data_IF_278784319057
#
_entry.id   IF_278784319057
#
_cell.length_a   1.000
_cell.length_b   1.000
_cell.length_c   1.000
_cell.angle_alpha   90.00
_cell.angle_beta   90.00
_cell.angle_gamma   90.00
#
_symmetry.space_group_name_H-M   'P 1'
#
loop_
_entity.id
_entity.type
_entity.pdbx_description
1 polymer ?
#
# COMPACT_ATOMS: atom_id res chain seq x y z
N UNK A 1 -6.37 22.98 -32.73
CA UNK A 1 -4.89 22.53 -33.17
C UNK A 1 -4.41 21.43 -31.88
N UNK A 2 -4.38 20.39 -31.39
CA UNK A 2 -5.20 19.37 -32.25
C UNK A 2 -3.55 18.07 -32.66
N UNK A 3 -2.49 18.82 -33.12
CA UNK A 3 -1.76 17.73 -33.60
C UNK A 3 -0.37 17.62 -32.82
N UNK A 4 -0.23 17.77 -31.70
CA UNK A 4 1.02 17.69 -31.06
C UNK A 4 1.46 16.65 -29.95
N UNK A 5 0.41 16.08 -29.36
CA UNK A 5 0.09 14.87 -28.69
C UNK A 5 0.07 13.58 -29.32
N UNK A 6 -0.76 13.14 -30.73
CA UNK A 6 -0.97 12.47 -31.89
C UNK A 6 0.69 12.05 -31.88
N UNK A 7 1.52 13.13 -31.63
CA UNK A 7 2.83 12.38 -32.15
C UNK A 7 3.56 12.04 -31.94
N UNK A 8 3.51 11.93 -30.66
CA UNK A 8 4.31 10.81 -29.34
C UNK A 8 3.55 9.83 -28.35
N UNK A 9 2.28 9.38 -28.93
CA UNK A 9 1.40 8.87 -28.43
C UNK A 9 0.17 8.27 -29.27
N UNK A 10 0.43 7.10 -29.83
CA UNK A 10 -0.68 7.00 -30.97
C UNK A 10 -1.30 6.47 -30.01
N UNK A 11 -3.15 6.97 -29.57
CA UNK A 11 -4.54 6.65 -29.27
C UNK A 11 -4.37 7.21 -27.68
N UNK A 12 -3.78 8.32 -27.38
CA UNK A 12 -4.01 9.06 -25.85
C UNK A 12 -5.49 9.85 -26.37
N UNK A 13 -6.39 9.45 -25.37
CA UNK A 13 -7.47 9.91 -25.22
C UNK A 13 -7.75 10.68 -24.30
N UNK A 14 -8.00 11.79 -24.10
CA UNK A 14 -8.99 12.37 -22.71
C UNK A 14 -9.93 12.75 -23.65
N UNK A 15 -11.34 11.82 -22.71
CA UNK A 15 -12.55 12.14 -22.78
C UNK A 15 -12.73 13.49 -21.43
N UNK A 16 -12.61 14.46 -22.12
CA UNK A 16 -13.63 15.77 -21.71
C UNK A 16 -14.09 16.28 -22.40
N UNK A 17 -15.40 16.29 -21.70
CA UNK A 17 -16.99 17.10 -22.41
C UNK A 17 -16.50 18.70 -22.32
N UNK A 18 -15.61 19.10 -22.98
CA UNK A 18 -16.33 20.84 -23.02
C UNK A 18 -15.87 21.82 -22.30
N UNK A 19 -14.89 22.16 -22.62
CA UNK A 19 -14.37 24.22 -22.01
C UNK A 19 -13.29 24.40 -22.17
N UNK A 20 -12.81 25.41 -23.38
CA UNK A 20 -11.63 26.49 -23.46
C UNK A 20 -10.27 25.81 -23.32
N UNK A 21 -9.53 25.38 -24.72
CA UNK A 21 -8.02 25.01 -24.91
C UNK A 21 -7.01 25.91 -24.16
N UNK A 22 -6.15 25.80 -23.24
CA UNK A 22 -5.02 26.02 -23.33
C UNK A 22 -3.37 26.08 -23.94
N UNK A 23 -2.95 26.96 -24.65
CA UNK A 23 -1.73 26.83 -25.11
C UNK A 23 -0.56 26.33 -24.53
N UNK A 24 0.21 25.91 -25.62
CA UNK A 24 1.55 24.90 -24.84
C UNK A 24 2.66 25.55 -25.23
N UNK A 25 3.88 25.61 -24.48
CA UNK A 25 5.07 26.58 -24.91
C UNK A 25 5.99 25.56 -24.74
N UNK A 26 6.85 24.40 -25.77
CA UNK A 26 7.43 23.40 -25.90
C UNK A 26 9.23 23.47 -25.08
N UNK A 27 9.81 23.50 -24.43
CA UNK A 27 10.92 23.26 -23.74
C UNK A 27 11.04 21.92 -22.37
N UNK A 28 11.66 21.03 -23.03
CA UNK A 28 12.30 19.90 -22.45
C UNK A 28 11.77 19.90 -21.07
N UNK A 29 11.27 18.66 -20.40
CA UNK A 29 10.21 18.59 -19.02
C UNK A 29 8.60 18.78 -19.38
N UNK A 30 7.81 18.29 -20.05
CA UNK A 30 6.41 18.44 -20.30
C UNK A 30 5.88 18.09 -19.02
N UNK A 31 5.38 19.21 -18.37
CA UNK A 31 4.67 19.58 -17.65
C UNK A 31 3.23 19.69 -18.03
N UNK A 32 2.04 18.68 -18.58
CA UNK A 32 0.86 18.91 -19.12
C UNK A 32 0.16 19.55 -17.88
N UNK A 33 -0.30 20.69 -17.89
CA UNK A 33 -1.64 20.90 -16.89
C UNK A 33 -2.69 21.44 -17.89
N UNK A 34 -3.51 20.60 -17.60
CA UNK A 34 -5.45 20.88 -18.09
C UNK A 34 -5.53 21.53 -17.12
N UNK A 35 -7.43 22.50 -18.12
CA UNK A 35 -7.86 23.18 -17.16
C UNK A 35 -8.85 22.26 -15.57
N UNK A 36 -8.64 21.37 -16.05
CA UNK A 36 -9.23 19.84 -15.15
C UNK A 36 -7.87 20.20 -13.42
N UNK A 37 -7.11 20.66 -13.15
CA UNK A 37 -6.66 20.30 -12.73
C UNK A 37 -5.22 19.22 -12.09
N UNK A 38 -5.36 18.35 -13.57
CA UNK A 38 -4.30 17.38 -13.37
C UNK A 38 -2.97 17.59 -13.87
N UNK A 39 -2.17 17.66 -13.38
CA UNK A 39 -0.61 17.50 -13.41
C UNK A 39 0.12 16.60 -14.01
N UNK A 40 0.35 16.20 -15.44
CA UNK A 40 0.61 15.11 -15.97
C UNK A 40 2.74 15.52 -15.85
N UNK A 41 3.44 15.19 -14.17
CA UNK A 41 4.48 15.45 -14.14
C UNK A 41 5.69 14.73 -15.43
N UNK A 42 5.22 13.82 -15.27
CA UNK A 42 6.21 12.86 -16.77
C UNK A 42 5.56 11.55 -17.51
N UNK A 43 5.63 11.25 -18.68
CA UNK A 43 5.09 10.70 -19.66
C UNK A 43 6.35 9.86 -20.62
N UNK A 44 6.44 8.71 -20.44
CA UNK A 44 7.26 7.81 -21.55
C UNK A 44 6.70 7.02 -21.54
N UNK A 45 6.93 6.29 -23.21
CA UNK A 45 6.69 4.55 -23.42
C UNK A 45 6.46 3.90 -22.38
N UNK A 46 7.37 3.92 -21.04
CA UNK A 46 7.12 2.64 -20.43
C UNK A 46 7.48 3.02 -19.06
N UNK A 47 6.61 4.32 -18.82
CA UNK A 47 6.56 5.45 -17.27
C UNK A 47 6.13 6.75 -17.43
N UNK A 48 4.81 6.38 -16.66
CA UNK A 48 3.94 7.34 -16.11
C UNK A 48 3.74 7.81 -14.60
N UNK A 49 4.11 9.04 -14.83
CA UNK A 49 3.68 9.89 -13.35
C UNK A 49 2.76 11.21 -13.32
N UNK A 50 1.69 10.73 -12.83
CA UNK A 50 0.66 11.98 -12.35
C UNK A 50 0.30 12.27 -10.97
N UNK A 51 0.54 13.90 -10.66
CA UNK A 51 0.34 14.36 -9.73
C UNK A 51 -1.14 15.34 -9.55
N UNK A 52 -1.15 15.86 -8.75
CA UNK A 52 -1.71 17.29 -8.48
C UNK A 52 -3.55 16.71 -8.83
N UNK A 53 -4.19 15.49 -9.37
CA UNK A 53 -5.24 15.24 -10.27
C UNK A 53 -6.04 15.51 -8.68
N UNK A 54 -7.04 17.13 -9.04
CA UNK A 54 -8.10 17.96 -8.52
C UNK A 54 -9.23 16.78 -9.22
N UNK A 55 -10.10 16.28 -9.32
CA UNK A 55 -11.35 16.05 -9.45
C UNK A 55 -10.85 15.54 -11.31
N UNK A 56 -10.88 14.62 -11.52
CA UNK A 56 -11.17 13.75 -12.79
C UNK A 56 -11.77 12.51 -12.69
N UNK A 57 -12.82 12.53 -13.85
CA UNK A 57 -13.98 11.37 -13.67
C UNK A 57 -13.30 10.00 -14.03
N UNK A 58 -11.91 10.15 -14.75
CA UNK A 58 -11.25 8.62 -14.92
C UNK A 58 -10.04 9.10 -15.71
N UNK A 59 -9.29 8.02 -15.87
CA UNK A 59 -7.79 7.88 -17.00
C UNK A 59 -7.78 6.60 -17.19
N UNK A 60 -7.75 6.92 -18.71
CA UNK A 60 -7.76 5.04 -19.22
C UNK A 60 -6.20 5.42 -20.16
N UNK A 61 -5.53 4.18 -19.84
CA UNK A 61 -4.45 4.27 -20.35
C UNK A 61 -4.03 3.06 -21.13
N UNK A 62 -4.16 3.10 -22.56
CA UNK A 62 -4.12 1.97 -23.93
C UNK A 62 -2.50 2.11 -24.31
N UNK A 63 -1.52 1.69 -23.38
CA UNK A 63 -0.24 1.63 -23.41
C UNK A 63 0.66 0.56 -22.78
N UNK A 64 0.30 -0.67 -23.74
CA UNK A 64 0.64 -1.47 -23.88
C UNK A 64 2.36 -2.13 -23.49
N UNK A 65 3.02 -1.06 -23.14
CA UNK A 65 4.31 -1.30 -23.13
C UNK A 65 4.83 -0.64 -21.79
N UNK A 66 3.92 -0.25 -20.86
CA UNK A 66 4.18 0.94 -20.06
C UNK A 66 4.12 -0.33 -18.50
N UNK A 67 5.48 -0.05 -18.01
CA UNK A 67 5.97 -0.88 -17.14
C UNK A 67 6.59 -0.56 -15.80
N UNK A 68 6.20 1.09 -15.68
CA UNK A 68 5.69 1.36 -14.19
C UNK A 68 4.85 2.25 -14.16
N UNK A 69 3.93 2.45 -13.23
CA UNK A 69 3.31 3.46 -13.18
C UNK A 69 2.92 4.77 -11.73
N UNK A 70 3.09 6.02 -11.43
CA UNK A 70 2.99 6.20 -10.24
C UNK A 70 1.70 7.39 -10.28
N UNK A 71 1.05 7.35 -9.43
CA UNK A 71 -0.40 8.30 -9.61
C UNK A 71 -0.15 8.86 -8.06
N UNK A 72 0.12 10.54 -8.26
CA UNK A 72 -0.54 10.85 -6.71
C UNK A 72 -1.37 11.86 -6.87
N UNK A 73 -2.61 11.70 -5.86
CA UNK A 73 -4.10 12.46 -5.84
C UNK A 73 -4.71 11.42 -5.26
N UNK A 74 -6.07 12.25 -5.65
CA UNK A 74 -7.34 11.50 -4.93
C UNK A 74 -7.46 10.10 -5.89
N UNK A 75 -8.55 9.81 -5.50
CA UNK A 75 -9.02 8.51 -5.92
C UNK A 75 -9.98 8.53 -7.00
N UNK A 76 -9.34 7.80 -8.41
CA UNK A 76 -9.80 8.23 -9.75
C UNK A 76 -10.29 7.23 -10.11
N UNK A 77 -11.11 6.76 -11.31
CA UNK A 77 -11.14 5.10 -12.08
C UNK A 77 -9.79 5.20 -12.89
N UNK A 78 -8.76 4.50 -12.92
CA UNK A 78 -7.66 4.19 -13.56
C UNK A 78 -7.88 2.76 -14.04
N UNK A 79 -8.17 2.52 -15.65
CA UNK A 79 -7.93 1.81 -16.33
C UNK A 79 -6.23 1.44 -16.95
N UNK A 80 -5.84 0.37 -16.09
CA UNK A 80 -5.22 -0.43 -16.72
C UNK A 80 -4.76 -1.36 -17.09
N UNK A 81 -6.03 -2.05 -17.56
CA UNK A 81 -6.33 -3.56 -17.77
C UNK A 81 -5.29 -3.96 -19.12
N UNK A 82 -5.10 -2.90 -19.95
CA UNK A 82 -4.86 -3.60 -20.74
C UNK A 82 -3.05 -3.18 -21.19
N UNK A 83 -2.56 -3.01 -19.85
CA UNK A 83 -0.93 -2.58 -19.33
C UNK A 83 -0.03 -4.24 -18.86
N UNK A 84 -0.56 -4.94 -20.01
CA UNK A 84 0.40 -6.15 -20.05
C UNK A 84 1.46 -6.38 -19.16
N UNK A 85 2.41 -5.23 -19.52
CA UNK A 85 3.72 -5.16 -19.50
C UNK A 85 3.83 -4.31 -18.03
N UNK A 86 2.81 -4.36 -17.22
CA UNK A 86 3.06 -2.93 -15.97
C UNK A 86 3.55 -4.19 -14.88
N UNK A 87 5.04 -3.99 -14.26
CA UNK A 87 5.51 -4.56 -13.39
C UNK A 87 5.72 -3.79 -11.92
N UNK A 88 5.76 -2.42 -12.41
CA UNK A 88 5.91 -1.76 -11.04
C UNK A 88 4.76 -0.65 -10.48
N UNK A 89 4.19 -0.33 -9.42
CA UNK A 89 2.83 0.81 -9.38
C UNK A 89 3.44 1.39 -7.97
N UNK A 90 3.22 2.88 -7.81
CA UNK A 90 3.06 3.36 -6.83
C UNK A 90 2.07 3.95 -7.01
N UNK A 91 1.15 4.33 -5.92
CA UNK A 91 0.01 5.19 -5.39
C UNK A 91 0.16 5.71 -3.86
N UNK A 92 -0.15 6.86 -4.28
CA UNK A 92 0.00 8.31 -3.17
C UNK A 92 -1.52 8.53 -3.18
N UNK A 93 -2.56 8.18 -2.15
CA UNK A 93 -3.91 8.29 -2.18
C UNK A 93 -3.61 9.50 -0.93
N UNK A 94 -4.22 10.83 -1.48
CA UNK A 94 -4.97 11.52 -0.34
C UNK A 94 -6.70 11.42 0.05
N UNK A 95 -7.00 10.53 -0.18
CA UNK A 95 -8.51 10.02 0.57
C UNK A 95 -8.22 8.91 1.19
N UNK A 96 -9.26 8.67 1.67
CA UNK A 96 -9.63 7.32 2.53
C UNK A 96 -9.33 6.29 1.87
N UNK A 97 -9.00 4.65 1.47
CA UNK A 97 -8.62 4.17 1.22
C UNK A 97 -9.53 2.59 2.02
N UNK A 98 -10.09 2.31 1.37
CA UNK A 98 -11.20 0.80 2.01
C UNK A 98 -10.79 -0.26 1.72
N UNK A 99 -10.69 -1.36 2.69
CA UNK A 99 -10.25 -2.75 2.43
C UNK A 99 -10.74 -3.52 1.31
N UNK A 100 -12.24 -3.26 1.36
CA UNK A 100 -13.18 -3.80 0.15
C UNK A 100 -12.07 -2.78 -1.02
N UNK A 101 -11.78 -1.76 -1.54
CA UNK A 101 -11.36 -1.07 -2.18
C UNK A 101 -10.00 -1.52 -2.87
N UNK A 102 -9.37 -2.14 -2.13
CA UNK A 102 -8.08 -2.74 -2.16
C UNK A 102 -7.30 -4.29 -2.82
N UNK A 103 -8.82 -4.89 -2.47
CA UNK A 103 -9.18 -6.14 -2.78
C UNK A 103 -9.81 -6.41 -4.08
N UNK A 104 -10.49 -4.98 -4.34
CA UNK A 104 -11.78 -5.60 -5.20
C UNK A 104 -11.15 -4.95 -6.38
N UNK A 105 -10.90 -3.67 -6.11
CA UNK A 105 -10.17 -2.55 -7.81
C UNK A 105 -9.03 -2.71 -7.91
N UNK A 106 -7.83 -2.53 -6.89
CA UNK A 106 -6.27 -2.78 -7.50
C UNK A 106 -5.63 -4.07 -8.01
N UNK A 107 -7.00 -5.30 -7.17
CA UNK A 107 -5.82 -6.14 -8.43
C UNK A 107 -6.72 -6.68 -9.97
N UNK A 108 -8.03 -5.55 -10.19
CA UNK A 108 -8.37 -5.90 -11.53
C UNK A 108 -7.51 -4.56 -11.93
N UNK A 109 -7.56 -3.78 -11.63
CA UNK A 109 -6.32 -2.59 -12.61
C UNK A 109 -5.37 -2.50 -12.63
N UNK A 110 -4.30 -3.35 -11.67
CA UNK A 110 -3.23 -3.75 -11.80
C UNK A 110 -2.78 -5.52 -11.61
N UNK A 111 -3.55 -6.21 -12.91
CA UNK A 111 -3.55 -7.77 -12.90
C UNK A 111 -2.11 -7.97 -12.93
N UNK A 112 -1.03 -7.25 -13.85
CA UNK A 112 0.20 -8.13 -14.45
C UNK A 112 1.10 -7.58 -12.94
N UNK A 113 1.07 -6.77 -11.96
CA UNK A 113 1.88 -6.08 -10.99
C UNK A 113 2.67 -6.75 -10.14
N UNK A 114 4.15 -6.55 -10.56
CA UNK A 114 4.77 -7.30 -9.42
C UNK A 114 5.03 -6.97 -7.98
N UNK A 115 5.23 -5.22 -8.03
CA UNK A 115 5.76 -4.38 -6.94
C UNK A 115 4.64 -3.61 -6.66
N UNK A 116 3.73 -3.69 -5.91
CA UNK A 116 3.09 -2.39 -5.73
C UNK A 116 3.62 -1.75 -4.27
N UNK A 117 3.33 -0.21 -4.23
CA UNK A 117 3.50 0.73 -3.06
C UNK A 117 2.32 1.10 -3.19
N UNK A 118 1.66 1.38 -1.66
CA UNK A 118 0.40 1.98 -1.82
C UNK A 118 0.24 2.50 -0.35
N UNK A 119 0.20 4.25 -0.37
CA UNK A 119 0.25 4.93 0.85
C UNK A 119 -1.05 5.91 0.52
N UNK A 120 -1.57 5.33 1.25
CA UNK A 120 -3.01 6.14 2.06
C UNK A 120 -3.59 6.01 3.47
N UNK A 121 -4.91 7.54 3.65
CA UNK A 121 -5.12 7.02 5.34
C UNK A 121 -6.21 5.64 5.00
N UNK A 122 -6.38 4.44 5.44
CA UNK A 122 -6.80 3.48 5.70
C UNK A 122 -8.09 3.58 6.64
N UNK A 123 -9.35 3.12 6.43
CA UNK A 123 -10.41 2.74 6.89
C UNK A 123 -10.77 0.92 7.34
N UNK A 124 -10.59 0.92 8.25
CA UNK A 124 -10.87 -0.40 8.51
C UNK A 124 -11.96 -1.12 9.47
N UNK A 125 -13.09 -0.77 8.55
CA UNK A 125 -14.30 -1.10 9.01
C UNK A 125 -14.74 -2.22 9.55
N UNK A 126 -14.05 -3.50 9.49
CA UNK A 126 -14.54 -4.49 9.16
C UNK A 126 -13.26 -5.33 10.62
N UNK A 127 -13.88 -6.01 11.15
CA UNK A 127 -12.67 -7.08 11.58
C UNK A 127 -12.48 -8.55 11.24
N UNK A 128 -13.25 -8.68 9.86
CA UNK A 128 -13.17 -9.91 9.35
C UNK A 128 -12.76 -10.50 8.42
N UNK A 129 -12.43 -11.76 7.98
CA UNK A 129 -11.32 -11.91 6.42
C UNK A 129 -12.60 -11.41 5.82
N UNK A 130 -12.42 -10.33 4.84
CA UNK A 130 -12.65 -9.99 3.30
C UNK A 130 -12.73 -11.49 2.42
N UNK A 131 -13.87 -12.02 2.05
CA UNK A 131 -13.68 -13.21 0.93
C UNK A 131 -13.62 -12.02 -0.14
N UNK A 132 -12.79 -12.03 -1.02
CA UNK A 132 -12.79 -11.80 -2.00
C UNK A 132 -12.50 -12.75 -3.44
N UNK A 133 -13.11 -12.76 -4.55
CA UNK A 133 -12.78 -13.39 -6.06
C UNK A 133 -11.57 -12.76 -6.35
N UNK A 134 -11.19 -11.72 -6.43
CA UNK A 134 -9.77 -10.95 -7.12
C UNK A 134 -8.94 -11.05 -6.55
N UNK A 135 -7.63 -11.41 -7.16
CA UNK A 135 -6.26 -11.69 -6.79
C UNK A 135 -5.35 -11.00 -7.36
N UNK A 136 -4.69 -10.71 -6.67
CA UNK A 136 -3.07 -10.08 -7.05
C UNK A 136 -2.06 -11.14 -7.48
N UNK A 137 -2.41 -11.59 -8.72
CA UNK A 137 -1.81 -12.91 -9.43
C UNK A 137 -0.35 -12.71 -9.37
N UNK A 138 0.50 -11.42 -10.00
CA UNK A 138 1.44 -11.85 -9.90
C UNK A 138 2.39 -10.87 -9.01
N UNK A 139 1.74 -10.25 -7.82
CA UNK A 139 2.23 -9.43 -7.02
C UNK A 139 3.48 -10.66 -5.92
N UNK A 140 4.73 -9.88 -6.18
CA UNK A 140 5.58 -10.49 -4.97
C UNK A 140 6.22 -9.60 -3.85
N UNK A 141 6.15 -8.32 -4.18
CA UNK A 141 6.44 -7.20 -3.34
C UNK A 141 5.08 -6.02 -3.05
N UNK A 142 5.27 -6.21 -1.71
CA UNK A 142 3.92 -5.37 -1.51
C UNK A 142 4.88 -4.37 -0.02
N UNK A 143 4.08 -2.95 -0.57
CA UNK A 143 4.24 -1.99 0.59
C UNK A 143 2.96 -1.19 0.38
N UNK A 144 3.08 -1.32 2.22
CA UNK A 144 1.69 -0.33 2.53
C UNK A 144 1.83 0.66 3.70
N UNK A 145 1.74 1.71 3.36
CA UNK A 145 2.02 3.01 4.46
C UNK A 145 0.46 3.46 4.57
N UNK A 146 0.00 3.50 5.81
CA UNK A 146 -0.97 3.09 6.00
C UNK A 146 -1.39 4.12 6.96
N UNK A 147 -2.12 5.39 7.38
CA UNK A 147 -2.54 6.14 8.21
C UNK A 147 -3.75 5.98 8.64
N UNK A 148 -3.90 5.42 10.12
CA UNK A 148 -5.11 4.84 10.82
C UNK A 148 -5.49 5.73 12.08
N UNK A 149 -6.63 5.81 12.02
CA UNK A 149 -7.10 6.76 13.15
C UNK A 149 -7.25 5.50 14.21
N UNK A 150 -7.58 5.80 15.59
CA UNK A 150 -7.78 5.32 16.97
C UNK A 150 -8.37 3.96 16.73
N UNK A 151 -9.66 4.57 16.39
CA UNK A 151 -10.86 3.69 16.17
C UNK A 151 -10.44 2.06 15.30
N UNK A 152 -9.51 2.43 14.44
CA UNK A 152 -9.34 1.42 13.33
C UNK A 152 -8.24 0.31 14.17
N UNK A 153 -7.48 0.59 14.79
CA UNK A 153 -6.68 0.21 15.33
C UNK A 153 -6.55 -1.73 15.75
N UNK A 154 -7.77 -2.04 16.76
CA UNK A 154 -8.01 -2.91 16.36
C UNK A 154 -8.06 -4.06 15.85
N UNK A 155 -8.70 -3.34 14.21
CA UNK A 155 -9.25 -3.71 13.02
C UNK A 155 -8.01 -4.18 11.91
N UNK A 156 -6.86 -4.02 12.27
CA UNK A 156 -5.45 -4.04 11.74
C UNK A 156 -5.41 -5.83 11.23
N UNK A 157 -5.96 -6.97 12.35
CA UNK A 157 -6.33 -7.90 11.68
C UNK A 157 -6.59 -8.49 10.23
N UNK A 158 -7.58 -7.24 9.98
CA UNK A 158 -8.22 -7.43 8.63
C UNK A 158 -7.63 -7.23 7.37
N UNK A 159 -6.27 -6.51 7.88
CA UNK A 159 -4.94 -6.42 6.56
C UNK A 159 -4.40 -8.11 5.98
N UNK A 160 -5.25 -8.89 7.07
CA UNK A 160 -4.57 -10.58 5.96
C UNK A 160 -5.06 -11.14 5.37
N UNK A 161 -6.46 -10.46 5.05
CA UNK A 161 -6.88 -10.42 3.97
C UNK A 161 -6.54 -9.60 2.38
N UNK A 162 -5.61 -9.48 2.73
CA UNK A 162 -4.76 -8.53 1.17
C UNK A 162 -3.30 -9.67 1.20
N UNK A 163 -3.04 -10.45 2.30
CA UNK A 163 -2.08 -11.80 1.99
C UNK A 163 -2.80 -12.90 1.36
N UNK A 164 -4.32 -12.63 1.93
CA UNK A 164 -5.00 -14.13 1.07
C UNK A 164 -5.37 -14.17 -0.30
N UNK A 165 -5.03 -12.23 -0.81
CA UNK A 165 -5.40 -11.76 -2.11
C UNK A 165 -4.06 -12.07 -2.94
N UNK A 166 -3.08 -11.89 -2.84
CA UNK A 166 -1.64 -12.20 -2.75
C UNK A 166 -0.78 -13.28 -2.57
N UNK A 167 -0.89 -14.80 -3.36
CA UNK A 167 -0.40 -15.94 -2.81
C UNK A 167 0.72 -16.23 -3.49
N UNK A 168 1.46 -15.25 -4.37
CA UNK A 168 3.05 -15.37 -4.49
C UNK A 168 3.93 -14.18 -4.30
N UNK A 169 2.82 -13.68 -2.72
CA UNK A 169 3.49 -12.41 -2.13
C UNK A 169 5.15 -12.86 -1.68
N UNK A 170 5.95 -12.30 -1.59
CA UNK A 170 7.43 -12.82 -1.37
C UNK A 170 7.73 -12.11 -0.17
N UNK A 171 7.51 -10.25 -0.36
CA UNK A 171 8.05 -9.61 0.58
C UNK A 171 6.83 -8.42 0.73
N UNK A 172 6.68 -8.59 2.23
CA UNK A 172 5.63 -7.38 2.82
C UNK A 172 6.57 -6.24 3.78
N UNK A 173 6.51 -5.46 3.47
CA UNK A 173 6.52 -4.17 4.29
C UNK A 173 5.07 -3.42 4.42
N UNK A 174 4.99 -3.23 5.64
CA UNK A 174 3.59 -2.57 6.76
C UNK A 174 4.39 -1.56 7.48
N UNK A 175 3.56 0.00 6.47
CA UNK A 175 4.04 0.93 8.00
C UNK A 175 2.76 1.16 8.17
N UNK A 176 2.75 1.61 9.81
CA UNK A 176 1.40 1.85 10.45
C UNK A 176 1.42 3.26 11.39
N UNK A 177 1.17 4.09 10.90
CA UNK A 177 0.77 5.13 12.00
C UNK A 177 -0.68 4.89 12.31
N UNK A 178 -0.69 4.59 13.71
CA UNK A 178 -1.92 4.69 14.36
C UNK A 178 -1.26 4.71 15.83
N UNK A 179 -2.47 5.99 16.39
CA UNK A 179 -1.95 6.21 18.38
C UNK A 179 -3.05 5.26 18.38
N UNK A 180 -2.38 4.09 19.39
CA UNK A 180 -3.29 3.11 20.25
C UNK A 180 -2.18 2.72 21.32
N UNK A 181 -2.86 2.08 22.12
CA UNK A 181 -1.74 1.65 23.21
C UNK A 181 -1.41 -0.21 22.85
N UNK A 182 -0.27 0.03 23.53
CA UNK A 182 0.53 -1.58 23.49
C UNK A 182 -0.45 -2.67 24.60
N UNK A 183 -1.02 -3.73 24.03
CA UNK A 183 -1.55 -4.45 24.66
C UNK A 183 -1.24 -5.13 26.23
N UNK A 184 -2.22 -5.18 26.68
CA UNK A 184 -2.51 -5.48 28.59
C UNK A 184 -2.21 -6.55 28.48
N UNK A 185 -2.34 -7.84 27.80
CA UNK A 185 -2.90 -9.14 28.28
C UNK A 185 -3.91 -9.79 28.77
N UNK A 186 -4.84 -8.27 28.62
CA UNK A 186 -6.71 -8.74 29.66
C UNK A 186 -6.98 -9.46 28.85
N UNK A 187 -7.06 -9.69 27.39
CA UNK A 187 -7.99 -9.90 26.70
C UNK A 187 -7.28 -11.24 25.91
N UNK A 188 -7.90 -12.24 25.64
CA UNK A 188 -7.34 -13.37 24.21
C UNK A 188 -7.39 -12.38 22.62
N UNK A 189 -6.44 -12.87 22.66
CA UNK A 189 -5.99 -12.39 20.33
C UNK A 189 -6.69 -13.21 19.99
N UNK A 190 -7.47 -12.41 19.25
CA UNK A 190 -8.40 -12.99 17.86
C UNK A 190 -7.69 -13.61 16.70
N UNK A 191 -7.80 -14.72 16.42
CA UNK A 191 -7.67 -15.64 15.53
C UNK A 191 -8.47 -15.85 13.91
N UNK A 192 -7.91 -15.97 12.71
CA UNK A 192 -8.47 -15.95 11.89
C UNK A 192 -8.26 -17.18 11.17
N UNK A 193 -9.20 -17.60 10.60
CA UNK A 193 -9.08 -19.10 9.73
C UNK A 193 -7.84 -19.34 9.20
N UNK A 194 -6.88 -20.48 9.31
CA UNK A 194 -5.49 -20.77 8.48
C UNK A 194 -5.46 -20.70 6.79
N UNK A 195 -4.80 -19.93 6.29
CA UNK A 195 -4.39 -19.20 4.95
C UNK A 195 -2.75 -19.46 4.76
N UNK A 196 -2.34 -20.41 4.16
CA UNK A 196 -0.91 -20.42 4.18
C UNK A 196 -0.73 -19.43 3.31
N UNK A 197 0.67 -18.57 3.38
CA UNK A 197 1.33 -17.69 2.70
C UNK A 197 2.55 -18.40 2.39
N UNK A 198 2.52 -20.01 1.10
CA UNK A 198 3.90 -20.64 0.92
C UNK A 198 4.83 -19.89 0.24
N UNK A 199 4.90 -18.59 0.01
CA UNK A 199 6.04 -18.06 -0.90
C UNK A 199 6.60 -16.50 0.14
N UNK A 200 5.75 -16.68 1.14
CA UNK A 200 6.06 -14.85 2.28
C UNK A 200 7.63 -15.47 2.89
N UNK A 201 8.37 -14.94 2.58
CA UNK A 201 9.76 -14.74 2.95
C UNK A 201 10.28 -14.08 3.67
N UNK A 202 9.92 -12.44 3.19
CA UNK A 202 10.47 -11.04 4.14
C UNK A 202 8.76 -10.74 4.87
N UNK A 203 9.02 -10.36 6.14
CA UNK A 203 8.12 -9.30 6.69
C UNK A 203 8.59 -8.27 7.72
N UNK A 204 8.67 -6.97 7.22
CA UNK A 204 8.67 -5.80 7.91
C UNK A 204 7.86 -4.84 8.32
N UNK A 205 7.38 -5.00 9.52
CA UNK A 205 6.33 -4.07 10.00
C UNK A 205 6.74 -2.61 10.90
N UNK A 206 6.82 -1.34 10.77
CA UNK A 206 7.43 -0.43 11.03
C UNK A 206 6.17 0.33 11.94
N UNK A 207 6.75 1.15 12.68
CA UNK A 207 5.03 1.83 13.61
C UNK A 207 4.91 0.87 14.90
N UNK A 208 5.24 -0.48 14.83
CA UNK A 208 5.07 -1.42 15.66
C UNK A 208 5.26 -1.11 17.24
N UNK A 209 3.56 -0.94 17.69
CA UNK A 209 3.57 -0.69 19.33
C UNK A 209 3.01 -1.21 19.83
N UNK A 210 3.14 -3.18 19.28
CA UNK A 210 2.21 -3.95 20.11
C UNK A 210 1.10 -3.67 20.39
N UNK A 211 0.20 -3.32 20.10
CA UNK A 211 -1.15 -2.67 20.61
C UNK A 211 -2.13 -4.63 19.55
N UNK A 212 -2.93 -4.74 20.09
CA UNK A 212 -3.85 -5.82 20.23
C UNK A 212 -4.34 -6.40 18.45
N UNK A 213 -4.58 -5.40 17.42
CA UNK A 213 -4.81 -5.67 16.48
C UNK A 213 -3.64 -5.23 15.48
N UNK A 214 -2.75 -5.48 16.29
CA UNK A 214 -1.19 -5.59 15.40
C UNK A 214 -0.54 -6.64 15.72
N UNK A 215 -0.73 -7.09 16.87
CA UNK A 215 -0.61 -8.67 17.62
C UNK A 215 -1.27 -9.81 16.90
N UNK A 216 -2.27 -9.47 16.35
CA UNK A 216 -3.43 -10.33 15.77
C UNK A 216 -2.65 -10.79 14.84
N UNK A 217 -2.37 -9.13 13.88
CA UNK A 217 -2.02 -9.46 12.67
C UNK A 217 -0.94 -10.43 12.59
N UNK A 218 0.15 -9.97 13.16
CA UNK A 218 1.37 -10.63 13.35
C UNK A 218 1.41 -11.63 13.34
N UNK A 219 0.68 -12.01 14.54
CA UNK A 219 0.45 -13.98 15.25
C UNK A 219 -0.48 -14.71 13.39
N UNK A 220 -0.99 -14.24 13.08
CA UNK A 220 -1.36 -14.53 12.26
C UNK A 220 -0.71 -14.69 10.67
N UNK A 221 -0.02 -14.22 10.48
CA UNK A 221 0.92 -13.93 9.09
C UNK A 221 1.88 -14.85 9.38
N UNK A 222 2.77 -14.93 10.86
CA UNK A 222 3.62 -15.81 11.23
C UNK A 222 3.13 -17.29 11.19
N UNK A 223 2.04 -17.42 11.70
CA UNK A 223 1.81 -19.07 11.84
C UNK A 223 1.28 -19.51 10.43
N UNK A 224 1.09 -18.45 9.57
CA UNK A 224 0.95 -19.20 8.16
C UNK A 224 1.63 -18.99 7.16
N UNK A 225 2.85 -18.42 7.25
CA UNK A 225 4.19 -18.14 6.54
C UNK A 225 5.19 -19.32 6.93
N UNK A 226 4.90 -20.53 6.60
CA UNK A 226 6.33 -21.51 6.99
C UNK A 226 7.68 -21.54 6.34
N UNK A 227 7.59 -20.66 5.04
CA UNK A 227 9.19 -19.81 4.56
C UNK A 227 9.60 -18.82 5.17
N UNK A 228 9.13 -18.20 6.02
CA UNK A 228 9.33 -16.83 6.21
C UNK A 228 10.68 -16.81 6.82
N UNK A 229 11.58 -16.37 6.53
CA UNK A 229 13.04 -16.00 6.69
C UNK A 229 13.77 -14.76 7.61
N UNK A 230 12.71 -13.65 7.35
CA UNK A 230 13.02 -12.50 8.07
C UNK A 230 11.97 -11.84 8.42
N UNK A 231 11.77 -11.52 9.65
CA UNK A 231 10.72 -10.93 10.83
C UNK A 231 11.45 -10.01 11.36
N UNK A 232 11.47 -8.54 11.11
CA UNK A 232 10.94 -7.49 11.37
C UNK A 232 10.15 -6.63 12.04
N UNK A 233 10.31 -6.38 13.35
CA UNK A 233 9.34 -5.36 14.17
C UNK A 233 10.14 -4.38 14.39
N UNK A 234 9.72 -2.67 14.04
CA UNK A 234 10.95 -1.66 14.20
C UNK A 234 9.54 -0.52 14.72
N UNK A 235 9.65 -0.25 16.23
CA UNK A 235 8.78 0.31 16.99
C UNK A 235 8.78 1.91 16.01
N UNK A 236 9.40 2.37 15.07
CA UNK A 236 9.87 4.06 14.79
C UNK A 236 8.67 3.62 13.36
N UNK A 237 7.83 4.86 13.07
CA UNK A 237 7.27 4.95 12.09
C UNK A 237 7.48 5.79 10.78
N UNK A 238 7.88 5.04 9.66
CA UNK A 238 8.74 5.79 8.40
C UNK A 238 8.24 7.25 8.46
N UNK A 239 7.78 8.06 8.70
CA UNK A 239 6.91 9.38 8.00
C UNK A 239 8.11 10.09 7.37
N UNK A 240 7.91 10.33 6.09
CA UNK A 240 9.07 11.35 5.20
C UNK A 240 9.54 12.38 6.86
N UNK A 241 10.96 12.10 6.82
CA UNK A 241 11.32 13.20 7.78
C UNK A 241 11.40 14.30 7.53
N UNK A 242 9.95 15.35 8.28
CA UNK A 242 10.15 16.90 8.52
C UNK A 242 9.01 17.23 9.16
N UNK A 243 8.89 16.44 10.22
CA UNK A 243 8.08 17.23 11.82
C UNK A 243 8.78 17.07 12.79
N UNK A 244 9.50 18.45 13.19
CA UNK A 244 10.06 18.47 13.99
C UNK A 244 9.14 18.65 15.69
N UNK A 245 9.14 17.71 16.49
CA UNK A 245 8.72 16.96 17.35
C UNK A 245 9.25 16.39 18.29
N UNK A 246 10.27 16.73 19.05
CA UNK A 246 11.16 15.96 19.88
C UNK A 246 10.27 15.66 20.82
N UNK A 247 9.50 14.49 21.54
CA UNK A 247 9.56 14.47 22.78
C UNK A 247 10.17 13.50 23.66
N UNK A 248 10.84 14.47 24.52
CA UNK A 248 11.94 13.88 25.33
C UNK A 248 11.23 13.29 26.65
N UNK A 249 10.25 12.45 26.35
CA UNK A 249 10.06 11.10 27.68
C UNK A 249 10.07 10.05 27.40
N UNK A 250 9.91 9.01 28.29
CA UNK A 250 10.77 7.79 27.85
C UNK A 250 10.38 6.73 27.32
N UNK A 251 10.88 7.29 26.20
CA UNK A 251 10.37 6.35 24.89
C UNK A 251 11.22 4.74 25.02
N UNK A 252 11.95 4.98 25.49
CA UNK A 252 13.01 3.99 26.04
C UNK A 252 12.29 2.56 26.95
N UNK A 253 12.09 3.21 27.53
CA UNK A 253 10.75 2.37 28.51
C UNK A 253 9.61 1.64 27.81
N UNK A 254 8.82 2.19 26.88
CA UNK A 254 7.61 2.23 25.96
C UNK A 254 7.94 0.97 25.45
N UNK A 255 9.31 1.42 24.75
CA UNK A 255 9.82 0.33 23.30
C UNK A 255 10.27 -0.86 24.14
N UNK A 256 10.90 -0.65 25.29
CA UNK A 256 11.44 -1.75 25.95
C UNK A 256 9.98 -2.77 26.08
N UNK A 257 8.86 -2.02 27.10
CA UNK A 257 7.81 -3.08 26.98
C UNK A 257 7.44 -3.44 25.55
N UNK A 258 6.87 -2.93 24.27
CA UNK A 258 7.26 -3.19 23.02
C UNK A 258 7.64 -4.66 22.66
N UNK A 259 8.83 -4.24 23.00
CA UNK A 259 10.26 -5.59 22.82
C UNK A 259 9.76 -6.67 23.64
N UNK A 260 9.56 -6.42 24.92
CA UNK A 260 9.03 -7.69 26.21
C UNK A 260 7.57 -8.18 25.61
N UNK A 261 6.74 -7.51 24.92
CA UNK A 261 5.63 -8.32 24.68
C UNK A 261 5.44 -8.98 23.00
N UNK A 262 6.36 -8.44 21.94
CA UNK A 262 6.82 -9.00 21.03
C UNK A 262 7.10 -10.22 21.32
N UNK A 263 8.05 -10.42 22.21
CA UNK A 263 9.36 -11.44 22.13
C UNK A 263 8.10 -12.39 22.74
N UNK A 264 6.87 -12.25 24.21
CA UNK A 264 6.37 -12.96 24.63
C UNK A 264 5.18 -13.78 23.54
N UNK A 265 4.78 -13.11 22.94
CA UNK A 265 3.59 -13.67 21.72
C UNK A 265 4.81 -14.60 20.85
N UNK A 266 5.97 -14.01 20.41
CA UNK A 266 6.49 -14.88 19.40
C UNK A 266 7.15 -16.33 19.73
N UNK A 267 7.21 -16.26 20.76
CA UNK A 267 7.94 -17.43 21.61
C UNK A 267 7.05 -18.90 21.33
N UNK A 268 7.84 -20.01 20.35
CA UNK A 268 7.30 -21.32 19.79
C UNK A 268 5.96 -21.09 18.78
N UNK A 269 6.04 -19.77 18.21
CA UNK A 269 4.81 -19.54 17.05
C UNK A 269 5.68 -19.41 15.49
N UNK A 270 7.12 -18.78 15.87
CA UNK A 270 7.76 -18.29 14.56
C UNK A 270 8.90 -19.42 14.26
N UNK A 271 9.38 -20.10 12.54
CA UNK A 271 9.97 -21.09 12.66
C UNK A 271 11.34 -20.46 13.51
N UNK A 272 11.90 -21.87 14.22
CA UNK A 272 13.32 -21.54 14.24
C UNK A 272 14.56 -21.32 13.25
N UNK A 273 14.18 -21.58 11.96
CA UNK A 273 15.12 -20.64 10.73
C UNK A 273 14.86 -19.03 9.97
N UNK A 274 13.56 -19.06 11.10
CA UNK A 274 13.50 -17.35 11.21
C UNK A 274 13.95 -16.21 11.94
N UNK A 275 14.76 -16.22 11.23
CA UNK A 275 15.46 -14.16 11.75
C UNK A 275 14.90 -13.37 12.21
N UNK A 276 14.66 -13.20 13.58
CA UNK A 276 13.85 -11.97 14.30
C UNK A 276 14.76 -11.25 14.46
N UNK A 277 14.17 -10.02 14.27
CA UNK A 277 15.03 -8.66 14.00
C UNK A 277 14.01 -7.71 15.52
N UNK A 278 14.13 -7.82 16.30
CA UNK A 278 12.66 -6.06 17.18
C UNK A 278 13.81 -5.02 17.36
N UNK A 279 13.86 -3.53 17.14
CA UNK A 279 14.55 -2.93 16.93
C UNK A 279 13.86 -1.91 17.59
#
# INVERSE_FOLDING_TARGET
MGWVLQRLIPNFDLTARQCAAPTVNMGQNNILRNSLGMSILSFSNTKVTLSDILRVTGVKFNAMKLKSFNCRGSRYPIDLTQSLELKDAHLYFFDSVTLEYTLSTLPTVLPSVEYLYLRATATLKTHTLLENTCRFSQLKYLQLELYMVYEDADNILSLASILRAAPLLENFELHISVCSFAHLGWEPLRSLPRCPHNHLTNLYISGFIACTGQLEFLLHTVENAPVLEVLTLDPAFRSDKKVGGGYDGPTDVFFSRVREISRRYLIGRISPTTKLCIL
#
